data_IF_928347203946
#
_entry.id   IF_928347203946
#
_cell.length_a   1.000
_cell.length_b   1.000
_cell.length_c   1.000
_cell.angle_alpha   90.00
_cell.angle_beta   90.00
_cell.angle_gamma   90.00
#
_symmetry.space_group_name_H-M   'P 1'
#
loop_
_entity.id
_entity.type
_entity.pdbx_description
1 polymer ?
#
# COMPACT_ATOMS: atom_id res chain seq x y z
N UNK A 1 16.28 11.06 0.02
CA UNK A 1 14.69 11.26 0.96
C UNK A 1 14.36 10.25 1.17
N UNK A 2 13.80 9.63 0.29
CA UNK A 2 13.00 8.21 0.48
C UNK A 2 13.93 7.16 1.25
N UNK A 3 14.91 6.88 0.83
CA UNK A 3 15.92 6.07 1.14
C UNK A 3 15.92 5.76 3.00
N UNK A 4 16.20 7.49 3.41
CA UNK A 4 16.13 8.29 4.74
C UNK A 4 15.39 7.34 5.61
N UNK A 5 13.87 8.32 4.72
CA UNK A 5 12.27 7.99 5.53
C UNK A 5 12.21 6.64 5.58
N UNK A 6 12.71 5.78 5.32
CA UNK A 6 13.04 3.96 5.50
C UNK A 6 13.62 4.00 6.15
N UNK A 7 14.88 4.50 6.39
CA UNK A 7 15.83 4.04 7.56
C UNK A 7 15.47 4.41 8.84
N UNK A 8 14.47 5.35 8.80
CA UNK A 8 13.84 6.28 10.41
C UNK A 8 14.33 7.43 10.28
N UNK A 9 15.32 7.93 9.19
CA UNK A 9 16.12 9.05 9.46
C UNK A 9 15.97 10.05 8.98
N UNK A 10 14.79 9.70 8.00
CA UNK A 10 13.90 10.92 7.26
C UNK A 10 12.94 11.11 7.86
N UNK A 11 12.35 12.09 7.04
CA UNK A 11 10.63 12.61 6.71
C UNK A 11 9.87 12.28 5.56
N UNK A 12 8.44 12.48 5.74
CA UNK A 12 7.65 12.61 4.46
C UNK A 12 7.77 14.31 3.98
N UNK A 13 6.99 14.68 3.50
CA UNK A 13 6.98 15.69 2.80
C UNK A 13 5.94 16.71 3.89
N UNK A 14 5.58 15.87 4.58
CA UNK A 14 4.63 16.39 6.17
C UNK A 14 5.40 16.77 7.23
N UNK A 15 6.54 16.61 7.19
CA UNK A 15 7.75 16.29 8.49
C UNK A 15 7.16 14.90 9.52
N UNK A 16 6.58 13.88 8.98
CA UNK A 16 6.29 12.54 9.39
C UNK A 16 7.45 11.73 9.51
N UNK A 17 7.88 10.84 10.44
CA UNK A 17 8.56 9.76 10.36
C UNK A 17 7.97 8.22 10.01
N UNK A 18 8.21 7.31 8.92
CA UNK A 18 7.59 6.00 9.02
C UNK A 18 6.76 5.46 10.17
N UNK A 19 7.43 5.60 11.82
CA UNK A 19 7.04 5.27 12.84
C UNK A 19 6.18 6.01 13.07
N UNK A 20 5.96 6.88 13.13
CA UNK A 20 4.81 8.28 13.13
C UNK A 20 3.55 7.85 12.77
N UNK A 21 3.83 7.11 11.22
CA UNK A 21 2.53 7.05 10.47
C UNK A 21 2.37 5.74 11.10
N UNK A 22 2.86 4.35 11.00
CA UNK A 22 2.80 3.51 11.74
C UNK A 22 1.77 3.38 12.88
N UNK A 23 1.89 4.45 13.79
CA UNK A 23 1.01 4.46 14.92
C UNK A 23 -0.10 5.33 14.84
N UNK A 24 -0.74 5.66 13.78
CA UNK A 24 -2.04 6.35 13.21
C UNK A 24 -3.07 5.31 13.24
N UNK A 25 -4.24 6.11 14.01
CA UNK A 25 -5.40 4.68 14.06
C UNK A 25 -6.00 4.79 12.68
N UNK A 26 -6.55 3.85 12.31
CA UNK A 26 -7.38 3.28 11.19
C UNK A 26 -7.96 4.69 10.41
N UNK A 27 -8.77 5.02 11.44
CA UNK A 27 -9.52 6.24 11.05
C UNK A 27 -8.87 7.58 10.06
N UNK A 28 -7.88 7.58 11.03
CA UNK A 28 -6.88 8.75 10.46
C UNK A 28 -6.41 8.14 8.85
N UNK A 29 -5.84 6.95 8.61
CA UNK A 29 -5.45 6.46 7.53
C UNK A 29 -6.56 6.94 6.48
N UNK A 30 -8.11 6.03 6.75
CA UNK A 30 -8.84 5.87 5.79
C UNK A 30 -9.09 7.52 5.46
N UNK A 31 -9.13 8.60 6.09
CA UNK A 31 -9.32 9.61 5.69
C UNK A 31 -7.96 11.20 5.11
N UNK A 32 -7.07 10.65 5.32
CA UNK A 32 -5.76 11.07 4.77
C UNK A 32 -5.05 10.57 3.88
N UNK A 33 -4.34 10.91 2.75
CA UNK A 33 -4.27 10.77 1.59
C UNK A 33 -2.76 10.94 1.46
N UNK A 34 -2.03 11.82 1.72
CA UNK A 34 -0.74 12.32 1.39
C UNK A 34 0.28 11.65 2.00
N UNK A 35 0.25 10.41 2.88
CA UNK A 35 1.25 9.50 3.29
C UNK A 35 1.74 7.95 2.58
N UNK A 36 0.44 8.13 1.72
CA UNK A 36 0.45 7.04 0.91
C UNK A 36 1.71 6.80 0.14
N UNK A 37 2.26 7.89 -0.54
CA UNK A 37 3.25 8.29 -1.55
C UNK A 37 4.60 7.50 -0.46
N UNK A 38 4.33 7.92 0.12
CA UNK A 38 6.27 7.76 1.32
C UNK A 38 6.35 6.09 1.41
N UNK A 39 4.91 5.82 1.81
CA UNK A 39 4.90 4.12 2.30
C UNK A 39 4.59 3.27 0.63
N UNK A 40 4.63 4.00 -0.05
CA UNK A 40 4.21 2.74 -1.39
C UNK A 40 4.93 3.66 -2.61
N UNK A 41 6.39 3.94 -2.84
CA UNK A 41 6.62 4.73 -3.56
C UNK A 41 6.37 3.69 -5.06
N UNK A 42 6.11 4.61 -6.25
CA UNK A 42 6.01 4.07 -7.82
C UNK A 42 6.73 4.57 -8.65
N UNK A 43 7.58 4.01 -9.91
CA UNK A 43 8.13 4.68 -10.50
C UNK A 43 7.88 5.49 -11.45
N UNK A 44 6.05 5.64 -11.72
CA UNK A 44 5.43 6.47 -12.36
C UNK A 44 5.38 7.73 -11.68
N UNK A 45 5.81 9.16 -12.13
CA UNK A 45 5.46 10.31 -11.33
C UNK A 45 4.03 10.58 -11.14
N UNK A 46 4.03 10.68 -9.97
CA UNK A 46 1.87 11.00 -9.60
C UNK A 46 1.64 12.04 -10.36
N UNK A 47 0.26 12.00 -11.00
CA UNK A 47 -0.20 12.90 -11.79
C UNK A 47 -1.10 13.83 -11.01
N UNK A 48 -0.87 14.00 -9.61
CA UNK A 48 -1.54 14.67 -8.39
C UNK A 48 -0.72 15.33 -7.56
N UNK A 49 0.73 14.97 -7.31
CA UNK A 49 1.71 15.37 -6.39
C UNK A 49 2.96 15.32 -7.21
N UNK A 50 3.53 16.11 -7.62
CA UNK A 50 4.95 16.53 -8.12
C UNK A 50 5.68 16.12 -7.07
N UNK A 51 5.57 16.30 -5.38
CA UNK A 51 6.86 16.04 -4.76
C UNK A 51 6.51 14.89 -4.06
N UNK A 52 6.00 13.78 -4.59
CA UNK A 52 6.08 12.46 -4.11
C UNK A 52 7.75 11.89 -4.44
N UNK A 53 8.29 11.17 -3.54
CA UNK A 53 9.34 10.88 -4.12
C UNK A 53 9.40 9.39 -5.03
N UNK A 54 9.70 9.46 -6.40
CA UNK A 54 10.01 8.72 -7.79
C UNK A 54 10.53 7.43 -7.49
N UNK A 55 10.01 6.31 -7.35
CA UNK A 55 10.81 4.77 -7.31
C UNK A 55 11.65 4.93 -8.57
N UNK A 56 13.08 5.57 -8.43
CA UNK A 56 14.06 5.17 -9.75
C UNK A 56 14.67 4.57 -9.45
N UNK A 57 15.18 4.11 -10.21
CA UNK A 57 16.24 2.51 -10.85
C UNK A 57 17.41 2.36 -9.61
N UNK A 58 17.71 3.85 -9.30
CA UNK A 58 18.84 3.55 -8.11
C UNK A 58 18.35 3.47 -7.09
N UNK A 59 16.80 3.90 -6.36
CA UNK A 59 16.48 3.50 -5.37
C UNK A 59 15.67 2.15 -4.98
N UNK A 60 15.25 1.47 -6.62
CA UNK A 60 15.10 -0.04 -6.53
C UNK A 60 16.23 -1.17 -6.31
N UNK A 61 17.47 -0.91 -6.41
CA UNK A 61 18.81 -1.44 -6.46
C UNK A 61 19.10 -1.77 -4.82
N UNK A 62 18.71 -0.43 -4.25
CA UNK A 62 18.95 -0.52 -2.48
C UNK A 62 18.12 -1.11 -2.41
N UNK A 63 16.91 -1.29 -2.20
CA UNK A 63 15.48 -2.49 -1.83
C UNK A 63 15.72 -3.35 -2.06
N UNK A 64 16.81 -3.51 -3.33
CA UNK A 64 17.01 -5.47 -3.78
C UNK A 64 17.96 -5.67 -2.71
N UNK A 65 19.25 -4.60 -2.21
CA UNK A 65 20.01 -5.22 -1.49
C UNK A 65 19.83 -4.90 0.10
N UNK A 66 18.82 -4.48 0.73
CA UNK A 66 18.94 -3.80 1.83
C UNK A 66 17.48 -4.38 2.27
N UNK A 67 17.54 -6.05 3.07
CA UNK A 67 16.60 -6.24 3.64
C UNK A 67 15.69 -5.65 4.16
N UNK A 68 16.48 -4.98 5.22
CA UNK A 68 15.63 -4.40 6.23
C UNK A 68 14.55 -2.88 5.67
N UNK A 69 15.04 -2.50 4.46
CA UNK A 69 13.84 -1.57 3.54
C UNK A 69 12.55 -2.18 3.54
N UNK A 70 12.79 -3.62 2.88
CA UNK A 70 11.71 -4.06 2.70
C UNK A 70 10.61 -4.92 3.46
N UNK A 71 11.66 -5.35 4.82
CA UNK A 71 10.84 -5.23 6.32
C UNK A 71 10.17 -3.88 6.55
N UNK A 72 10.45 -3.11 6.47
CA UNK A 72 10.04 -2.02 6.72
C UNK A 72 8.29 -1.69 5.75
N UNK A 73 8.89 -1.73 4.12
CA UNK A 73 7.43 -1.94 3.39
C UNK A 73 6.39 -2.68 4.40
N UNK A 74 6.89 -3.91 4.34
CA UNK A 74 5.70 -5.29 4.55
C UNK A 74 5.81 -4.79 5.89
N UNK A 75 5.66 -4.17 6.96
CA UNK A 75 5.25 -3.28 8.30
C UNK A 75 4.38 -2.16 8.08
N UNK A 76 4.56 -1.58 6.77
CA UNK A 76 3.61 -0.57 6.38
C UNK A 76 2.52 -1.11 5.61
N UNK A 77 2.59 -2.43 5.01
CA UNK A 77 1.35 -3.25 4.07
C UNK A 77 0.69 -3.55 5.37
N UNK A 78 0.79 -4.41 6.26
CA UNK A 78 0.34 -4.81 7.73
C UNK A 78 -0.68 -3.64 8.32
N UNK A 79 -0.02 -2.76 8.33
CA UNK A 79 -0.55 -1.20 8.97
C UNK A 79 -1.90 -1.05 7.97
N UNK A 80 -1.85 -1.14 6.50
CA UNK A 80 -2.86 -0.91 5.70
C UNK A 80 -3.61 -1.72 5.57
N UNK A 81 -3.44 -2.94 5.76
CA UNK A 81 -4.15 -4.26 5.93
C UNK A 81 -5.16 -4.37 6.77
N UNK A 82 -4.64 -3.88 8.10
CA UNK A 82 -5.65 -3.66 9.58
C UNK A 82 -6.81 -2.36 8.98
N UNK A 83 -5.98 -1.57 8.29
CA UNK A 83 -7.12 -0.49 8.06
C UNK A 83 -8.23 -1.00 6.66
N UNK A 84 -7.80 -2.13 6.23
CA UNK A 84 -8.74 -2.40 5.83
C UNK A 84 -9.33 -3.85 6.03
N UNK A 85 -9.46 -4.19 7.04
CA UNK A 85 -10.06 -5.51 7.86
C UNK A 85 -9.13 -6.69 7.54
N UNK A 86 -7.94 -6.66 6.81
CA UNK A 86 -7.55 -7.63 6.33
C UNK A 86 -6.14 -8.05 7.28
N UNK A 87 -5.57 -9.33 7.22
CA UNK A 87 -4.98 -9.22 8.07
C UNK A 87 -3.59 -10.01 7.14
N UNK A 88 -2.28 -10.28 7.63
CA UNK A 88 -1.35 -10.91 6.87
C UNK A 88 -0.42 -12.09 8.07
N UNK A 89 -0.12 -13.05 7.39
CA UNK A 89 0.39 -14.37 7.69
C UNK A 89 1.52 -14.74 6.49
N UNK A 90 2.70 -14.08 6.97
CA UNK A 90 3.90 -14.42 5.84
C UNK A 90 3.30 -14.22 4.37
N UNK A 91 2.94 -14.40 3.40
CA UNK A 91 1.99 -14.09 1.99
C UNK A 91 0.56 -14.63 2.21
N UNK A 92 0.34 -15.17 3.31
CA UNK A 92 -1.56 -14.89 2.91
C UNK A 92 -2.04 -14.41 4.03
N UNK A 93 -2.82 -13.43 3.24
CA UNK A 93 -3.78 -12.59 3.20
C UNK A 93 -5.39 -12.78 3.40
N UNK A 94 -6.08 -12.44 4.37
CA UNK A 94 -7.29 -13.17 4.71
C UNK A 94 -8.14 -11.83 5.60
N UNK A 95 -9.43 -12.20 5.38
CA UNK A 95 -10.40 -10.96 5.97
C UNK A 95 -10.47 -11.48 7.37
N UNK A 96 -10.23 -10.13 7.92
CA UNK A 96 -10.56 -10.30 9.67
C UNK A 96 -12.56 -10.39 9.59
N UNK A 97 -12.45 -11.15 11.25
CA UNK A 97 -14.05 -11.25 11.01
C UNK A 97 -15.15 -10.44 11.13
N UNK A 98 -14.60 -8.96 11.05
CA UNK A 98 -15.14 -7.65 11.31
C UNK A 98 -15.44 -6.91 9.65
N UNK A 99 -14.86 -7.39 8.77
CA UNK A 99 -14.59 -7.16 7.75
C UNK A 99 -16.21 -6.98 7.29
N UNK A 100 -16.75 -5.57 7.08
CA UNK A 100 -18.09 -5.08 6.22
C UNK A 100 -17.88 -4.12 5.20
N UNK A 101 -18.65 -4.26 4.10
CA UNK A 101 -18.87 -3.10 3.05
C UNK A 101 -19.17 -1.66 3.99
N UNK A 102 -20.00 -1.71 5.19
CA UNK A 102 -20.06 -0.57 5.82
C UNK A 102 -19.27 0.28 6.39
N UNK A 103 -18.31 -0.52 6.87
CA UNK A 103 -17.39 0.48 7.50
C UNK A 103 -16.06 0.20 6.69
N UNK A 104 -16.04 -0.65 5.55
CA UNK A 104 -14.47 -0.48 4.79
C UNK A 104 -15.18 -0.21 3.64
N UNK A 105 -14.73 0.96 3.00
CA UNK A 105 -14.88 1.86 2.09
C UNK A 105 -14.01 1.12 0.15
N UNK A 106 -13.30 0.27 0.90
CA UNK A 106 -12.59 -0.34 -0.63
C UNK A 106 -13.31 -1.32 -1.27
N UNK A 107 -14.22 -1.64 -0.01
CA UNK A 107 -15.15 -3.01 -0.56
C UNK A 107 -16.73 -2.22 -1.62
N UNK A 108 -16.63 -0.80 -1.32
CA UNK A 108 -17.75 -0.44 -2.13
C UNK A 108 -17.31 -0.04 -3.80
N UNK A 109 -18.12 -0.23 -4.74
CA UNK A 109 -17.74 0.27 -6.24
C UNK A 109 -16.76 1.17 -6.59
N UNK A 110 -16.99 2.36 -5.66
CA UNK A 110 -16.20 3.86 -5.92
C UNK A 110 -15.71 4.27 -4.84
N UNK A 111 -15.04 3.24 -4.07
CA UNK A 111 -13.71 3.03 -3.03
C UNK A 111 -12.63 4.15 -3.23
N UNK A 112 -12.41 5.35 -2.57
CA UNK A 112 -11.15 5.99 -2.74
C UNK A 112 -9.80 5.18 -2.44
N UNK A 113 -10.04 4.34 -1.51
CA UNK A 113 -8.84 3.26 -1.50
C UNK A 113 -8.48 2.36 -2.87
N UNK A 114 -9.39 2.32 -3.87
CA UNK A 114 -9.01 1.72 -5.32
C UNK A 114 -8.18 2.07 -5.46
N UNK A 115 -7.53 3.28 -5.98
CA UNK A 115 -6.12 3.66 -6.28
C UNK A 115 -4.76 3.62 -5.63
N UNK A 116 -5.13 3.32 -3.84
CA UNK A 116 -4.22 2.95 -2.92
C UNK A 116 -3.45 1.76 -3.24
N UNK A 117 -4.68 0.62 -3.39
CA UNK A 117 -4.69 -0.45 -3.19
C UNK A 117 -3.85 -0.74 -5.06
N UNK A 118 -4.10 -0.15 -5.94
CA UNK A 118 -3.52 -0.05 -6.97
C UNK A 118 -1.69 0.19 -6.76
N UNK A 119 -1.58 1.18 -6.51
CA UNK A 119 -0.60 2.04 -5.62
C UNK A 119 0.59 0.66 -4.74
N UNK A 120 -0.05 0.25 -3.96
CA UNK A 120 0.57 -0.74 -3.01
C UNK A 120 0.92 -2.07 -3.98
N UNK A 121 0.09 -2.51 -4.77
CA UNK A 121 0.51 -3.85 -5.48
C UNK A 121 1.80 -2.88 -5.89
N UNK A 122 1.90 -1.90 -6.85
CA UNK A 122 3.07 -1.90 -7.91
C UNK A 122 4.21 -1.75 -6.60
N UNK A 123 4.01 -0.62 -5.89
CA UNK A 123 5.59 -0.51 -5.20
C UNK A 123 5.90 -1.42 -4.46
N UNK A 124 5.16 -2.39 -4.30
CA UNK A 124 5.93 -4.15 -3.70
C UNK A 124 6.58 -4.62 -4.44
N UNK A 125 6.11 -4.88 -6.04
CA UNK A 125 6.28 -5.26 -7.23
C UNK A 125 7.78 -4.25 -7.52
N UNK A 126 7.80 -3.19 -7.61
CA UNK A 126 8.95 -2.75 -7.93
C UNK A 126 10.26 -2.31 -6.80
N UNK A 127 9.53 -2.51 -5.51
CA UNK A 127 10.46 -3.06 -4.21
C UNK A 127 10.90 -3.97 -3.64
N UNK A 128 10.86 -4.87 -5.35
CA UNK A 128 11.63 -6.57 -4.85
C UNK A 128 10.99 -7.11 -4.13
N UNK A 129 9.50 -7.41 -4.00
CA UNK A 129 8.39 -7.94 -2.72
C UNK A 129 7.72 -8.83 -4.06
N UNK A 130 8.06 -9.27 -4.79
CA UNK A 130 7.16 -9.33 -5.93
C UNK A 130 6.23 -10.48 -5.85
N UNK A 131 6.52 -11.61 -4.82
CA UNK A 131 5.55 -12.63 -4.67
C UNK A 131 4.49 -11.93 -3.39
N UNK A 132 5.14 -11.36 -2.84
CA UNK A 132 4.11 -10.52 -1.82
C UNK A 132 2.93 -9.52 -2.62
N UNK A 133 3.21 -8.96 -3.60
CA UNK A 133 2.33 -8.24 -4.71
C UNK A 133 1.68 -9.12 -5.15
N UNK A 134 1.90 -10.23 -5.85
CA UNK A 134 1.11 -11.07 -6.10
C UNK A 134 0.24 -11.61 -5.44
N UNK A 135 0.68 -12.00 -4.17
CA UNK A 135 -0.37 -12.45 -3.11
C UNK A 135 -1.27 -11.42 -2.56
N UNK A 136 -0.82 -10.29 -2.63
CA UNK A 136 -2.25 -9.03 -2.19
C UNK A 136 -2.89 -8.58 -3.57
N UNK A 137 -2.14 -8.70 -4.55
CA UNK A 137 -3.38 -8.46 -5.65
C UNK A 137 -4.27 -9.24 -5.70
N UNK A 138 -3.87 -10.58 -5.73
CA UNK A 138 -4.72 -12.20 -5.71
C UNK A 138 -6.05 -11.99 -4.63
N UNK A 139 -5.63 -11.56 -3.22
CA UNK A 139 -6.29 -11.46 -2.24
C UNK A 139 -8.01 -10.32 -2.18
N UNK A 140 -6.82 -9.11 -2.37
CA UNK A 140 -7.93 -8.00 -2.85
C UNK A 140 -9.41 -8.38 -3.63
N UNK A 141 -8.65 -8.68 -5.18
CA UNK A 141 -9.64 -9.32 -5.73
C UNK A 141 -10.61 -9.96 -5.52
N UNK A 142 -9.91 -11.19 -4.93
CA UNK A 142 -11.18 -12.12 -4.33
C UNK A 142 -11.96 -11.93 -3.01
N UNK A 143 -11.34 -11.48 -2.24
CA UNK A 143 -11.91 -10.50 -1.18
C UNK A 143 -13.01 -9.39 -1.13
N UNK A 144 -12.59 -8.79 -2.54
CA UNK A 144 -13.34 -7.02 -2.60
C UNK A 144 -14.40 -8.00 -3.93
N UNK A 145 -14.60 -9.43 -4.09
CA UNK A 145 -15.32 -9.67 -5.10
C UNK A 145 -16.84 -10.44 -4.60
N UNK A 146 -15.78 -11.16 -2.97
CA UNK A 146 -16.52 -12.05 -2.42
C UNK A 146 -17.43 -10.85 -1.55
N UNK A 147 -16.85 -9.97 -0.98
CA UNK A 147 -17.47 -9.52 0.07
C UNK A 147 -17.69 -7.67 0.02
N UNK A 148 -17.83 -7.60 -1.17
CA UNK A 148 -18.00 -6.27 -1.64
C UNK A 148 -18.68 -6.72 -3.30
N UNK A 149 -18.79 -4.91 -3.57
CA UNK A 149 -19.31 -4.85 -5.21
C UNK A 149 -18.53 -3.74 -5.58
N UNK A 150 -17.02 -4.30 -5.92
CA UNK A 150 -15.44 -3.53 -6.44
C UNK A 150 -15.93 -3.48 -7.90
N UNK A 151 -15.95 -2.31 -8.74
CA UNK A 151 -16.27 -2.53 -9.95
C UNK A 151 -15.11 -3.19 -11.08
N UNK A 152 -15.81 -3.98 -12.44
CA UNK A 152 -15.19 -4.38 -13.09
C UNK A 152 -13.63 -3.84 -13.79
N UNK A 153 -13.88 -2.04 -13.77
CA UNK A 153 -12.85 -1.33 -14.24
C UNK A 153 -11.55 -1.32 -12.83
N UNK A 154 -11.91 -1.11 -11.66
CA UNK A 154 -11.16 -1.37 -10.20
C UNK A 154 -10.27 -2.45 -10.20
N UNK A 155 -11.12 -3.45 -10.79
CA UNK A 155 -10.13 -4.93 -10.92
C UNK A 155 -9.51 -4.90 -11.66
N UNK A 156 -9.56 -4.47 -12.65
CA UNK A 156 -8.72 -4.72 -14.08
C UNK A 156 -7.77 -3.63 -13.44
N UNK A 157 -7.72 -2.46 -13.20
CA UNK A 157 -6.42 -1.52 -12.40
C UNK A 157 -5.83 -2.19 -11.40
N UNK A 158 -6.10 -3.43 -10.62
CA UNK A 158 -5.45 -4.32 -9.61
C UNK A 158 -4.86 -5.04 -10.46
N UNK A 159 -5.24 -6.05 -11.79
CA UNK A 159 -4.71 -6.61 -12.14
C UNK A 159 -3.41 -6.10 -13.17
N UNK A 160 -3.49 -4.85 -13.57
CA UNK A 160 -2.34 -4.66 -14.47
C UNK A 160 -1.28 -3.76 -13.17
N UNK A 161 -1.63 -3.57 -12.27
CA UNK A 161 -0.62 -3.33 -11.61
C UNK A 161 0.89 -3.47 -11.48
N UNK A 162 0.55 -5.17 -11.31
CA UNK A 162 2.07 -5.76 -11.52
C UNK A 162 3.15 -5.55 -13.13
#
# INVERSE_FOLDING_TARGET
>A
MMIAFYRGEGHDHQGRRLQDIWALFSFWLEHTHDYIQGLFPIPEAGRFNAFAPLLTTDVQRVFAKEPPLRQRQQHSLDVMLNSFGLEREDRYISAQSDLSIQTHIWLKAGGHNHLRITRMIRSLFFCHLPELAQAFQQSVIDIGTQHGVVSEKSLNYWRDAI
#
